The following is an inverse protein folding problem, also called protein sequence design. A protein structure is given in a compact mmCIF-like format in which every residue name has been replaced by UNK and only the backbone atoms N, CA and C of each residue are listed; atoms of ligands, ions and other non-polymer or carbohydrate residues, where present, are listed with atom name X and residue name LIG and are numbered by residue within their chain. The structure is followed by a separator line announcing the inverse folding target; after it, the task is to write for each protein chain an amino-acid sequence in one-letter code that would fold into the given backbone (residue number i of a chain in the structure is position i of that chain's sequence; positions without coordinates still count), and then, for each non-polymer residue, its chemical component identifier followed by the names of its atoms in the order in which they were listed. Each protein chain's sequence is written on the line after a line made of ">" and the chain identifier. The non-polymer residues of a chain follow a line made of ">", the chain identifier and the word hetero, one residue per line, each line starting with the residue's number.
data_IF_325294493809
#
_entry.id   IF_325294493809
#
_cell.length_a   1.000
_cell.length_b   1.000
_cell.length_c   1.000
_cell.angle_alpha   90.00
_cell.angle_beta   90.00
_cell.angle_gamma   90.00
#
_symmetry.space_group_name_H-M   'P 1'
#
loop_
_entity.id
_entity.type
_entity.pdbx_description
1 polymer ?
#
# COMPACT_ATOMS: atom_id res chain seq x y z
N UNK A 1 16.98 13.42 -14.52
CA UNK A 1 17.13 14.42 -13.50
C UNK A 1 15.43 15.18 -13.32
N UNK A 2 14.08 14.56 -12.45
CA UNK A 2 13.29 15.50 -12.89
C UNK A 2 13.59 16.70 -12.44
N UNK A 3 12.86 17.61 -13.23
CA UNK A 3 13.79 19.25 -12.78
C UNK A 3 12.01 19.95 -12.39
N UNK A 4 12.52 20.61 -10.92
CA UNK A 4 11.74 21.25 -9.96
C UNK A 4 11.81 22.30 -10.53
N UNK A 5 12.70 23.30 -11.01
CA UNK A 5 13.33 24.40 -11.43
C UNK A 5 12.31 25.75 -10.86
N UNK A 6 11.12 25.16 -11.46
CA UNK A 6 9.82 26.03 -11.61
C UNK A 6 9.55 26.65 -10.04
N UNK A 7 9.68 25.41 -8.77
CA UNK A 7 9.33 25.79 -7.30
C UNK A 7 10.20 26.64 -6.75
N UNK A 8 9.62 27.06 -5.62
CA UNK A 8 10.55 27.79 -4.71
C UNK A 8 11.54 27.28 -4.48
N UNK A 9 12.49 28.19 -3.80
CA UNK A 9 13.97 27.27 -2.91
C UNK A 9 13.78 26.69 -1.83
N UNK A 10 13.08 26.76 -1.01
CA UNK A 10 12.18 26.16 0.02
C UNK A 10 11.42 24.50 -0.49
N UNK A 11 10.75 24.50 -1.26
CA UNK A 11 10.14 23.45 -1.63
C UNK A 11 11.21 22.55 -2.53
N UNK A 12 12.02 23.22 -3.26
CA UNK A 12 13.67 22.69 -4.12
C UNK A 12 14.14 22.12 -3.04
N UNK A 13 14.49 22.74 -1.83
CA UNK A 13 15.61 21.88 -1.29
C UNK A 13 14.92 20.63 -0.43
N UNK A 14 13.33 20.85 -0.40
CA UNK A 14 12.58 20.19 0.86
C UNK A 14 12.92 18.80 -0.16
N UNK A 15 12.51 18.67 -1.28
CA UNK A 15 12.32 17.50 -2.82
C UNK A 15 13.65 16.71 -2.34
N UNK A 16 14.98 17.42 -2.55
CA UNK A 16 16.38 17.41 -2.42
C UNK A 16 16.02 16.36 -1.00
N UNK A 17 16.16 16.98 -0.06
CA UNK A 17 16.11 16.24 1.38
C UNK A 17 15.43 14.80 0.72
N UNK A 18 14.34 14.83 0.70
CA UNK A 18 13.10 13.53 0.72
C UNK A 18 14.04 13.02 -0.40
N UNK A 19 14.30 13.61 -1.34
CA UNK A 19 15.35 12.21 -2.44
C UNK A 19 16.25 11.54 -1.70
N UNK A 20 17.67 12.41 -1.25
CA UNK A 20 18.71 12.25 -1.38
C UNK A 20 18.87 11.85 0.42
N UNK A 21 18.03 12.10 1.07
CA UNK A 21 18.62 12.00 2.55
C UNK A 21 17.76 10.81 3.09
N UNK A 22 16.28 11.07 2.57
CA UNK A 22 15.13 10.44 2.96
C UNK A 22 15.06 9.30 2.01
N UNK A 23 15.85 8.98 1.28
CA UNK A 23 15.64 7.68 0.19
C UNK A 23 14.18 7.89 -0.37
N UNK A 24 13.49 8.75 -0.33
CA UNK A 24 12.05 8.34 -1.22
C UNK A 24 12.06 7.76 -1.88
N UNK A 25 11.45 7.35 -2.42
CA UNK A 25 10.68 7.15 -4.69
C UNK A 25 11.04 8.35 -5.04
N UNK A 26 11.23 8.32 -6.22
CA UNK A 26 11.45 9.54 -7.32
C UNK A 26 9.43 9.58 -7.16
N UNK A 27 8.60 8.44 -7.31
CA UNK A 27 7.14 8.86 -7.29
C UNK A 27 6.49 9.22 -6.28
N UNK A 28 7.37 9.44 -4.96
CA UNK A 28 6.78 9.86 -3.81
C UNK A 28 7.41 11.52 -3.75
N UNK A 29 8.20 11.68 -4.13
CA UNK A 29 8.86 12.93 -4.29
C UNK A 29 8.34 13.65 -5.21
N UNK A 30 7.84 13.27 -6.47
CA UNK A 30 6.94 13.68 -7.40
C UNK A 30 5.25 14.25 -6.81
N UNK A 31 5.00 13.10 -6.18
CA UNK A 31 3.85 13.49 -5.15
C UNK A 31 3.41 14.80 -4.26
N UNK A 32 4.86 14.68 -4.08
CA UNK A 32 4.89 15.73 -2.77
C UNK A 32 5.46 17.46 -3.90
N UNK A 33 5.58 17.17 -4.76
CA UNK A 33 6.02 18.34 -5.80
C UNK A 33 4.62 18.87 -5.98
N UNK A 34 3.89 17.82 -6.63
CA UNK A 34 2.42 17.78 -7.05
C UNK A 34 1.50 18.69 -6.00
N UNK A 35 1.52 17.97 -4.52
CA UNK A 35 0.42 18.80 -3.58
C UNK A 35 1.22 19.75 -3.01
N UNK A 36 2.66 19.98 -3.12
CA UNK A 36 2.94 21.82 -2.77
C UNK A 36 2.47 22.59 -4.02
N UNK A 37 2.55 22.17 -4.93
CA UNK A 37 2.48 23.21 -6.10
C UNK A 37 0.89 23.75 -6.15
N UNK A 38 -0.19 22.68 -5.56
CA UNK A 38 -1.30 22.70 -5.12
C UNK A 38 -1.79 23.67 -4.30
N UNK A 39 -0.76 23.45 -3.20
CA UNK A 39 -1.01 24.54 -1.65
C UNK A 39 -0.38 25.85 -2.44
N UNK A 40 0.84 25.98 -2.71
CA UNK A 40 1.18 27.50 -2.85
C UNK A 40 0.48 28.05 -4.26
N UNK A 41 -0.17 27.60 -5.02
CA UNK A 41 -0.96 28.04 -6.04
C UNK A 41 -2.50 28.60 -5.27
N UNK A 42 -3.24 27.29 -4.65
CA UNK A 42 -3.99 28.55 -3.52
C UNK A 42 -3.68 29.54 -3.06
N UNK A 43 -2.39 29.38 -2.11
CA UNK A 43 -1.86 31.03 -1.31
C UNK A 43 -1.89 31.56 -2.30
N UNK A 44 -1.31 31.59 -3.73
CA UNK A 44 -1.41 33.03 -4.47
C UNK A 44 -2.99 33.68 -4.91
N UNK A 45 -4.10 32.36 -5.06
CA UNK A 45 -5.28 33.18 -5.30
C UNK A 45 -5.41 33.33 -3.71
N UNK A 46 -5.38 32.97 -3.05
CA UNK A 46 -5.99 33.88 -1.20
C UNK A 46 -5.33 35.01 -1.55
N UNK A 47 -3.72 35.19 -0.95
CA UNK A 47 -3.32 36.25 -0.95
C UNK A 47 -3.36 37.47 -1.58
N UNK A 48 -3.01 36.92 -3.30
CA UNK A 48 -3.06 38.23 -4.68
C UNK A 48 -4.65 37.79 -5.71
N UNK A 49 -5.53 37.76 -4.83
CA UNK A 49 -7.05 37.48 -5.35
C UNK A 49 -7.16 38.45 -6.70
N UNK A 50 -6.94 40.39 -6.44
CA UNK A 50 -6.53 41.41 -7.69
C UNK A 50 -5.92 40.17 -8.85
N UNK A 51 -5.04 39.62 -8.76
CA UNK A 51 -4.06 39.02 -9.84
C UNK A 51 -4.43 37.60 -10.42
N UNK A 52 -5.24 36.68 -9.20
CA UNK A 52 -5.04 35.16 -9.60
C UNK A 52 -6.34 34.73 -9.55
N UNK A 53 -7.67 35.42 -9.16
CA UNK A 53 -8.62 35.13 -8.70
C UNK A 53 -9.75 34.52 -9.61
N UNK A 54 -9.15 35.10 -11.11
CA UNK A 54 -9.97 34.45 -12.72
C UNK A 54 -9.07 33.78 -12.86
N UNK A 55 -8.04 33.35 -12.73
CA UNK A 55 -6.95 32.24 -13.25
C UNK A 55 -7.59 30.82 -12.99
N UNK A 56 -7.66 29.33 -13.62
CA UNK A 56 -7.47 28.31 -13.37
C UNK A 56 -6.38 28.06 -12.31
N UNK A 57 -6.48 27.60 -11.88
CA UNK A 57 -5.83 27.11 -10.53
C UNK A 57 -4.28 26.34 -11.24
N UNK A 58 -4.58 25.48 -12.15
CA UNK A 58 -3.75 24.62 -13.27
C UNK A 58 -3.16 25.60 -13.73
N UNK A 59 -3.56 26.88 -14.31
CA UNK A 59 -2.48 27.63 -14.85
C UNK A 59 -1.62 28.39 -14.63
N UNK A 60 -2.10 28.87 -12.79
CA UNK A 60 -1.09 29.56 -12.44
C UNK A 60 0.46 28.58 -12.07
N UNK A 61 1.52 29.79 -12.85
CA UNK A 61 2.74 29.53 -12.50
C UNK A 61 3.05 29.00 -11.29
N UNK A 62 4.17 27.85 -11.08
CA UNK A 62 4.75 27.54 -9.70
C UNK A 62 5.82 28.15 -9.66
N UNK A 63 6.52 29.04 -10.54
CA UNK A 63 7.65 30.32 -9.73
C UNK A 63 6.73 31.56 -9.47
N UNK A 64 5.55 31.57 -9.83
CA UNK A 64 5.26 32.87 -8.89
C UNK A 64 4.89 33.13 -7.93
N UNK A 65 4.74 31.60 -7.05
CA UNK A 65 4.84 31.46 -5.51
C UNK A 65 6.46 31.59 -5.18
N UNK A 66 6.94 32.46 -3.82
CA UNK A 66 8.09 32.74 -3.38
C UNK A 66 8.14 31.94 -2.21
N UNK A 67 9.06 31.74 -1.48
CA UNK A 67 9.49 31.50 -0.76
C UNK A 67 8.69 32.51 0.76
N UNK A 68 8.60 33.47 0.42
CA UNK A 68 7.93 34.67 1.57
C UNK A 68 6.77 33.65 1.76
N UNK A 69 5.81 33.76 0.69
CA UNK A 69 4.52 33.24 0.45
C UNK A 69 4.77 32.09 1.67
N UNK A 70 5.72 30.75 1.04
CA UNK A 70 5.14 29.81 2.27
C UNK A 70 5.87 30.16 3.70
N UNK A 71 6.61 31.11 3.84
CA UNK A 71 6.98 31.56 5.68
C UNK A 71 5.97 31.72 5.84
N UNK A 72 4.98 32.95 5.44
CA UNK A 72 3.57 33.38 6.00
C UNK A 72 2.41 33.13 6.39
N UNK A 73 2.62 31.60 5.83
CA UNK A 73 1.52 30.58 6.76
C UNK A 73 1.30 30.32 7.66
N UNK A 74 0.33 30.69 8.07
CA UNK A 74 -0.72 30.15 9.14
C UNK A 74 -1.81 28.92 9.58
N UNK A 75 -2.57 28.53 10.62
CA UNK A 75 -3.19 27.24 10.37
C UNK A 75 -4.19 27.42 9.55
N UNK A 76 -4.71 28.98 9.97
CA UNK A 76 -6.01 29.31 8.98
C UNK A 76 -5.88 29.24 7.54
N UNK A 77 -4.96 29.32 6.89
CA UNK A 77 -4.32 29.26 5.42
C UNK A 77 -4.56 27.20 5.15
N UNK A 78 -4.17 27.00 6.01
CA UNK A 78 -4.29 25.33 5.73
C UNK A 78 -5.49 24.68 6.02
N UNK A 79 -6.15 25.31 6.85
CA UNK A 79 -7.57 24.67 7.15
C UNK A 79 -8.50 25.29 5.91
N UNK A 80 -7.96 26.64 5.38
CA UNK A 80 -8.70 27.41 4.25
C UNK A 80 -8.57 26.19 3.00
N UNK A 81 -7.27 26.02 2.70
CA UNK A 81 -7.14 24.95 1.49
C UNK A 81 -7.44 23.46 1.58
N UNK A 82 -7.52 22.95 2.91
CA UNK A 82 -8.92 21.40 2.71
C UNK A 82 -10.00 21.60 2.79
N UNK A 83 -10.58 22.98 2.75
CA UNK A 83 -11.96 23.62 2.43
C UNK A 83 -12.05 23.81 0.87
N UNK A 84 -11.12 24.40 0.40
CA UNK A 84 -10.83 24.25 -1.10
C UNK A 84 -10.68 23.31 -1.72
N UNK A 85 -9.87 22.14 -1.26
CA UNK A 85 -9.48 20.94 -1.81
C UNK A 85 -11.01 19.92 -1.22
N UNK A 86 -12.10 20.63 -0.47
CA UNK A 86 -13.01 19.57 -0.57
C UNK A 86 -13.79 20.35 -1.72
N UNK A 87 -14.37 21.32 -1.55
CA UNK A 87 -15.06 22.17 -2.03
C UNK A 87 -15.29 22.54 -3.83
N UNK A 88 -13.97 22.78 -3.86
CA UNK A 88 -13.21 23.70 -5.13
C UNK A 88 -12.81 21.93 -6.07
N UNK A 89 -11.83 21.75 -5.36
CA UNK A 89 -11.06 20.52 -6.43
C UNK A 89 -11.78 19.26 -6.06
N UNK A 90 -13.14 19.18 -5.42
CA UNK A 90 -14.08 17.92 -5.41
C UNK A 90 -13.08 16.40 -4.74
N UNK A 91 -12.19 16.82 -3.82
CA UNK A 91 -11.15 16.15 -3.73
C UNK A 91 -11.79 14.88 -2.54
N UNK A 92 -11.51 13.81 -2.79
CA UNK A 92 -11.73 12.47 -1.37
C UNK A 92 -11.34 12.60 -0.17
N UNK A 93 -11.72 12.36 0.70
CA UNK A 93 -11.12 12.03 2.42
C UNK A 93 -9.53 11.81 2.17
N UNK A 94 -9.00 10.46 1.61
CA UNK A 94 -7.88 10.42 1.46
C UNK A 94 -6.94 11.32 0.44
N UNK A 95 -7.34 11.93 -0.01
CA UNK A 95 -6.48 13.08 -1.12
C UNK A 95 -6.16 13.95 -0.27
N UNK A 96 -7.00 14.62 0.65
CA UNK A 96 -7.01 15.46 1.66
C UNK A 96 -5.97 15.33 2.84
N UNK A 97 -6.35 14.25 3.16
CA UNK A 97 -5.42 13.51 4.25
C UNK A 97 -4.03 13.57 3.55
N UNK A 98 -3.59 12.98 2.55
CA UNK A 98 -2.67 12.98 1.87
C UNK A 98 -2.00 14.27 1.46
N UNK A 99 -2.39 15.53 1.10
CA UNK A 99 -2.23 16.32 1.06
C UNK A 99 -2.05 17.52 2.36
N UNK A 100 -2.52 17.33 3.61
CA UNK A 100 -2.50 17.61 4.44
C UNK A 100 -1.17 16.61 4.99
N UNK A 101 -1.05 15.76 4.94
CA UNK A 101 0.36 14.93 5.89
C UNK A 101 1.56 15.43 4.85
N UNK A 102 1.43 15.95 3.49
CA UNK A 102 2.29 16.51 2.59
C UNK A 102 2.98 17.72 3.19
N UNK A 103 1.53 18.50 3.38
CA UNK A 103 2.07 19.95 3.98
C UNK A 103 2.61 19.93 5.47
N UNK A 104 1.95 19.02 6.27
CA UNK A 104 3.16 18.76 8.08
C UNK A 104 4.38 18.71 8.07
N UNK A 105 4.64 17.47 6.65
CA UNK A 105 5.93 17.26 6.28
C UNK A 105 7.15 18.28 6.00
N UNK A 106 6.31 19.23 5.10
CA UNK A 106 7.46 20.33 4.74
C UNK A 106 7.52 20.92 5.69
N UNK A 107 6.45 21.65 6.29
CA UNK A 107 6.38 22.48 7.78
C UNK A 107 7.73 21.69 8.68
N UNK A 108 7.29 20.68 8.84
CA UNK A 108 8.26 20.07 10.27
C UNK A 108 9.74 19.74 9.54
N UNK A 109 9.77 20.08 7.90
CA UNK A 109 11.20 19.85 7.25
C UNK A 109 12.13 21.57 7.70
N UNK A 110 11.39 22.32 7.33
CA UNK A 110 11.23 24.22 7.98
C UNK A 110 11.63 24.28 9.56
N UNK A 111 11.23 23.38 10.45
CA UNK A 111 11.36 23.95 11.69
C UNK A 111 12.20 23.12 12.37
N UNK A 112 12.47 22.13 11.59
CA UNK A 112 12.97 20.70 12.71
C UNK A 112 14.58 20.12 11.90
N UNK A 113 14.24 20.96 10.48
CA UNK A 113 15.84 20.87 9.73
C UNK A 113 16.49 21.77 9.37
N UNK A 114 15.52 22.46 8.97
CA UNK A 114 16.59 23.83 8.13
C UNK A 114 16.55 25.11 9.81
N UNK A 115 15.47 24.78 10.10
CA UNK A 115 15.32 25.60 11.63
C UNK A 115 14.81 27.03 10.89
N UNK A 116 14.16 27.51 10.08
CA UNK A 116 13.60 28.62 9.23
C UNK A 116 12.37 29.41 10.08
N UNK A 117 11.68 28.07 10.39
CA UNK A 117 10.45 28.65 11.06
C UNK A 117 10.48 27.99 12.44
N UNK A 118 9.95 28.70 13.60
CA UNK A 118 10.19 28.55 15.03
C UNK A 118 9.01 27.28 14.92
N UNK A 119 7.69 27.66 14.66
CA UNK A 119 6.27 26.26 14.90
C UNK A 119 6.08 26.06 13.62
N UNK A 120 5.62 25.03 13.95
CA UNK A 120 4.90 24.16 12.36
C UNK A 120 3.38 24.80 12.44
N UNK A 121 2.82 25.11 11.26
CA UNK A 121 1.79 25.93 11.09
C UNK A 121 0.80 24.97 10.86
N UNK A 122 0.75 23.44 11.03
CA UNK A 122 0.35 22.96 9.89
C UNK A 122 0.01 21.38 11.36
N UNK A 123 0.57 21.62 12.59
CA UNK A 123 0.87 21.04 13.68
C UNK A 123 -0.77 20.78 14.11
N UNK A 124 -1.39 22.09 14.44
CA UNK A 124 -2.87 22.00 15.41
C UNK A 124 -3.78 21.52 14.36
N UNK A 125 -3.62 21.85 12.87
CA UNK A 125 -4.48 21.39 11.83
C UNK A 125 -4.90 19.57 11.76
N UNK A 126 -6.08 19.47 12.41
CA UNK A 126 -6.84 18.22 12.41
C UNK A 126 -7.21 17.37 10.99
N UNK A 127 -6.87 16.32 11.03
CA UNK A 127 -6.75 15.27 9.72
C UNK A 127 -7.88 14.78 9.63
N UNK A 128 -8.54 14.85 8.33
CA UNK A 128 -10.16 14.57 7.77
C UNK A 128 -10.55 13.30 8.19
N UNK A 129 -11.44 12.76 8.94
CA UNK A 129 -11.39 11.74 9.42
C UNK A 129 -11.59 10.59 8.34
N UNK A 130 -10.92 9.42 8.07
CA UNK A 130 -10.96 8.30 7.28
C UNK A 130 -12.22 7.68 7.70
N UNK A 131 -12.99 6.80 6.70
CA UNK A 131 -14.08 6.46 6.96
C UNK A 131 -13.52 4.85 7.54
N UNK A 132 -13.17 4.12 8.34
CA UNK A 132 -13.19 2.77 8.65
C UNK A 132 -14.12 2.28 7.65
N UNK A 133 -13.11 1.50 6.39
CA UNK A 133 -13.83 0.60 5.63
C UNK A 133 -13.48 -0.78 6.32
N UNK A 134 -13.79 -1.87 6.10
CA UNK A 134 -14.08 -3.19 6.45
C UNK A 134 -12.60 -3.61 5.29
N UNK A 135 -11.75 -4.11 5.31
CA UNK A 135 -10.86 -4.81 4.50
C UNK A 135 -11.74 -5.97 3.54
N UNK A 136 -11.87 -5.40 1.67
CA UNK A 136 -12.26 -6.42 0.77
C UNK A 136 -11.38 -7.24 0.20
N UNK A 137 -11.82 -8.71 0.59
CA UNK A 137 -11.08 -9.90 0.59
C UNK A 137 -11.81 -10.90 -0.43
N UNK A 138 -11.05 -11.67 -0.83
CA UNK A 138 -11.49 -12.98 -1.55
C UNK A 138 -12.30 -14.31 -0.10
N UNK A 139 -13.24 -14.90 -0.07
CA UNK A 139 -13.54 -15.77 0.88
C UNK A 139 -12.43 -17.18 -0.40
N UNK A 140 -12.37 -18.52 0.77
CA UNK A 140 -11.83 -19.43 0.11
C UNK A 140 -12.07 -19.99 -1.14
N UNK A 141 -13.54 -19.93 -1.16
CA UNK A 141 -13.89 -20.59 -2.14
C UNK A 141 -14.22 -19.47 -3.46
N UNK A 142 -14.15 -18.25 -3.56
CA UNK A 142 -14.04 -17.40 -4.07
C UNK A 142 -12.25 -17.51 -4.99
N UNK A 143 -11.54 -17.51 -3.59
CA UNK A 143 -9.63 -17.48 -4.39
C UNK A 143 -9.74 -18.95 -4.97
N UNK A 144 -10.47 -19.92 -5.26
CA UNK A 144 -10.59 -20.91 -5.88
C UNK A 144 -11.03 -20.66 -6.79
N UNK A 145 -12.40 -20.13 -7.15
CA UNK A 145 -12.90 -19.80 -8.11
C UNK A 145 -11.68 -19.08 -9.27
N UNK A 146 -11.21 -17.73 -8.69
CA UNK A 146 -10.43 -17.44 -9.26
C UNK A 146 -9.09 -18.01 -9.91
N UNK A 147 -9.25 -19.06 -9.21
CA UNK A 147 -7.94 -19.56 -10.24
C UNK A 147 -8.11 -20.59 -11.06
N UNK A 148 -9.29 -21.17 -11.18
CA UNK A 148 -10.56 -22.05 -12.09
C UNK A 148 -10.52 -21.45 -13.37
N UNK A 149 -10.93 -20.32 -13.49
CA UNK A 149 -11.11 -19.23 -14.28
C UNK A 149 -10.39 -18.62 -15.28
N UNK A 150 -8.88 -19.15 -14.73
CA UNK A 150 -7.77 -18.47 -15.69
C UNK A 150 -7.34 -19.09 -16.53
N UNK A 151 -7.80 -18.88 -17.81
CA UNK A 151 -7.81 -19.18 -19.11
C UNK A 151 -6.42 -18.14 -20.20
N UNK A 152 -6.62 -18.56 -21.24
CA UNK A 152 -6.23 -17.96 -22.92
C UNK A 152 -4.43 -18.75 -22.75
N UNK A 153 -3.66 -17.81 -23.73
CA UNK A 153 -2.64 -17.90 -24.14
C UNK A 153 -1.40 -17.90 -23.02
N UNK A 154 -1.85 -17.22 -22.04
CA UNK A 154 -0.65 -16.96 -20.88
C UNK A 154 -0.93 -17.70 -19.61
N UNK A 155 -2.29 -18.58 -19.83
CA UNK A 155 -3.27 -18.61 -18.58
C UNK A 155 -1.56 -20.06 -17.75
N UNK A 156 -0.68 -20.78 -18.21
CA UNK A 156 0.10 -21.21 -16.89
C UNK A 156 0.71 -19.77 -15.96
N UNK A 157 1.14 -19.39 -16.76
CA UNK A 157 2.30 -17.86 -16.14
C UNK A 157 1.10 -17.40 -15.14
N UNK A 158 0.22 -16.60 -16.03
CA UNK A 158 -1.19 -16.08 -15.49
C UNK A 158 -1.56 -16.73 -13.75
N UNK A 159 -1.90 -18.22 -14.30
CA UNK A 159 -1.90 -18.85 -12.98
C UNK A 159 -0.72 -18.82 -11.83
N UNK A 160 0.41 -19.23 -12.28
CA UNK A 160 1.53 -19.14 -11.26
C UNK A 160 1.59 -17.87 -10.36
N UNK A 161 1.33 -16.44 -11.40
CA UNK A 161 1.10 -15.18 -10.59
C UNK A 161 -0.22 -14.90 -9.61
N UNK A 162 -1.31 -15.74 -9.98
CA UNK A 162 -2.30 -15.89 -9.49
C UNK A 162 -2.46 -16.54 -7.87
N UNK A 163 -1.69 -17.30 -8.04
CA UNK A 163 -1.26 -18.43 -7.04
C UNK A 163 0.28 -17.77 -6.07
N UNK A 164 0.71 -17.29 -6.37
CA UNK A 164 2.09 -16.55 -5.89
C UNK A 164 1.45 -15.16 -4.50
N UNK A 165 0.71 -14.59 -5.12
CA UNK A 165 -0.71 -13.86 -4.49
C UNK A 165 -1.05 -14.35 -3.10
N UNK A 166 -1.79 -15.17 -3.91
CA UNK A 166 -2.77 -16.00 -3.04
C UNK A 166 -2.72 -16.76 -2.05
N UNK A 167 -1.15 -17.07 -1.75
CA UNK A 167 -0.29 -18.03 -1.00
C UNK A 167 0.68 -17.35 -0.08
N UNK A 168 1.63 -16.50 -0.82
CA UNK A 168 2.60 -16.00 -0.33
C UNK A 168 1.98 -14.17 -0.03
N UNK A 169 1.26 -14.20 -0.11
CA UNK A 169 0.67 -12.23 -0.07
C UNK A 169 1.78 -11.08 -0.65
N UNK A 170 2.65 -11.44 -1.61
CA UNK A 170 3.76 -10.31 -1.95
C UNK A 170 2.92 -9.07 -2.52
N UNK A 171 3.73 -7.95 -2.23
CA UNK A 171 3.70 -7.15 -2.99
C UNK A 171 3.61 -7.09 -4.54
N UNK A 172 2.68 -6.55 -5.66
CA UNK A 172 3.53 -6.77 -7.23
C UNK A 172 4.64 -5.97 -7.29
N UNK A 173 5.27 -5.21 -6.68
CA UNK A 173 6.62 -4.48 -7.03
C UNK A 173 7.55 -5.85 -7.11
N UNK A 174 7.43 -6.73 -5.56
CA UNK A 174 8.27 -7.53 -4.88
C UNK A 174 7.46 -8.88 -6.14
N UNK A 175 6.67 -9.00 -6.43
CA UNK A 175 6.81 -10.11 -7.55
C UNK A 175 7.21 -9.83 -9.06
N UNK A 176 6.79 -9.10 -9.34
CA UNK A 176 7.80 -8.37 -10.32
C UNK A 176 9.20 -8.17 -10.66
N UNK A 177 9.89 -7.81 -9.47
CA UNK A 177 11.49 -7.99 -9.08
C UNK A 177 12.17 -9.24 -9.05
N UNK A 178 11.18 -10.52 -9.10
CA UNK A 178 11.72 -11.90 -8.86
C UNK A 178 12.29 -12.02 -10.12
N UNK A 179 13.83 -12.26 -9.72
CA UNK A 179 15.15 -13.09 -10.74
C UNK A 179 15.11 -14.70 -10.44
N UNK A 180 15.31 -15.44 -11.53
CA UNK A 180 15.29 -16.93 -11.60
C UNK A 180 16.58 -17.41 -10.22
N UNK A 181 17.36 -16.38 -10.24
CA UNK A 181 18.62 -16.67 -8.93
C UNK A 181 18.00 -16.24 -7.51
N UNK A 182 16.95 -15.43 -7.62
CA UNK A 182 16.30 -15.12 -6.33
C UNK A 182 15.09 -16.29 -5.57
N UNK A 183 15.07 -17.81 -6.69
CA UNK A 183 14.24 -18.62 -5.93
C UNK A 183 15.66 -19.86 -5.81
N UNK A 184 15.60 -20.54 -4.65
CA UNK A 184 16.18 -21.59 -4.19
C UNK A 184 15.66 -22.99 -5.33
N UNK A 185 17.45 -23.77 -5.66
CA UNK A 185 16.85 -25.12 -6.72
C UNK A 185 15.79 -25.79 -6.42
N UNK A 186 15.36 -26.15 -4.91
CA UNK A 186 14.58 -26.93 -5.01
C UNK A 186 12.92 -26.32 -4.65
N UNK A 187 13.11 -24.91 -5.21
CA UNK A 187 11.71 -24.35 -5.04
C UNK A 187 11.01 -24.19 -3.87
N UNK A 188 11.58 -24.08 -2.51
CA UNK A 188 10.93 -24.50 -1.45
C UNK A 188 11.15 -22.74 -0.49
N UNK A 189 11.58 -21.75 -1.10
CA UNK A 189 12.05 -20.26 -0.98
C UNK A 189 11.96 -19.65 -1.93
N UNK A 190 12.11 -18.33 -1.84
CA UNK A 190 12.09 -16.92 -2.95
C UNK A 190 12.46 -15.77 -2.00
N UNK A 191 13.83 -15.06 -2.04
CA UNK A 191 13.77 -14.02 -1.87
C UNK A 191 13.63 -13.05 -2.58
N UNK A 192 12.67 -11.72 -1.47
CA UNK A 192 12.31 -10.60 -1.69
C UNK A 192 12.51 -9.52 -1.63
N UNK A 193 12.70 -8.44 -2.72
CA UNK A 193 13.32 -7.26 -2.20
C UNK A 193 11.80 -6.65 -2.07
N UNK A 194 11.95 -5.28 -0.72
CA UNK A 194 10.68 -4.58 -0.46
C UNK A 194 11.07 -3.53 -0.08
N UNK A 195 10.09 -2.28 0.27
CA UNK A 195 10.12 -1.08 0.03
C UNK A 195 11.84 -0.68 0.94
N UNK A 196 12.63 0.44 0.61
CA UNK A 196 13.87 0.40 1.34
C UNK A 196 14.94 -0.62 1.07
N UNK A 197 14.84 -1.29 -0.03
CA UNK A 197 16.09 -2.62 -0.33
C UNK A 197 16.24 -3.65 0.79
N UNK A 198 14.83 -3.57 2.08
CA UNK A 198 14.62 -4.75 3.04
C UNK A 198 14.45 -6.04 2.21
N UNK A 199 15.31 -7.04 2.44
CA UNK A 199 15.45 -8.18 1.90
C UNK A 199 14.90 -9.18 2.58
N UNK A 200 13.92 -10.38 2.29
CA UNK A 200 13.38 -10.96 3.15
C UNK A 200 13.22 -12.49 2.36
N UNK A 201 13.13 -13.81 2.99
CA UNK A 201 13.17 -14.72 2.79
C UNK A 201 11.14 -15.30 2.59
N UNK A 202 11.12 -15.82 1.32
CA UNK A 202 9.38 -16.56 1.45
C UNK A 202 9.50 -17.77 1.58
N UNK A 203 8.94 -18.77 1.91
CA UNK A 203 8.44 -20.00 1.92
C UNK A 203 7.26 -20.43 0.61
N UNK A 204 7.67 -21.57 -0.61
CA UNK A 204 6.70 -21.51 -0.90
C UNK A 204 6.59 -22.81 -0.93
N UNK A 205 4.67 -22.57 -0.44
CA UNK A 205 4.06 -24.01 -0.46
C UNK A 205 4.16 -25.27 -1.66
N UNK A 206 3.36 -26.34 -1.56
CA UNK A 206 3.58 -27.22 -2.87
C UNK A 206 2.60 -26.53 -3.97
N UNK A 207 1.56 -25.59 -3.83
CA UNK A 207 0.56 -25.13 -4.65
C UNK A 207 1.84 -24.29 -5.81
N UNK A 208 2.54 -23.19 -4.82
CA UNK A 208 3.34 -22.21 -5.13
C UNK A 208 4.64 -23.29 -6.44
N UNK A 209 5.03 -24.18 -5.46
CA UNK A 209 6.05 -24.89 -5.82
C UNK A 209 5.64 -25.81 -7.73
N UNK A 210 4.51 -26.32 -7.69
CA UNK A 210 4.00 -26.89 -8.72
C UNK A 210 3.85 -26.10 -9.58
N UNK A 211 3.06 -24.44 -9.45
CA UNK A 211 2.61 -23.62 -10.64
C UNK A 211 4.13 -23.08 -11.17
N UNK A 212 5.24 -22.72 -10.29
CA UNK A 212 6.60 -22.28 -10.97
C UNK A 212 6.32 -23.43 -11.63
N UNK A 213 6.93 -24.65 -11.74
CA UNK A 213 7.38 -25.39 -12.07
C UNK A 213 6.80 -25.76 -13.75
N UNK A 214 5.46 -26.04 -13.57
CA UNK A 214 4.56 -25.72 -14.61
C UNK A 214 5.23 -24.84 -16.22
N UNK A 215 5.23 -23.34 -14.95
CA UNK A 215 5.35 -21.96 -15.64
C UNK A 215 7.05 -22.34 -16.22
N UNK A 216 7.92 -22.78 -15.38
CA UNK A 216 9.14 -22.60 -15.85
C UNK A 216 8.97 -23.56 -17.26
N UNK A 217 8.35 -24.42 -17.42
CA UNK A 217 8.44 -25.39 -18.71
C UNK A 217 7.74 -24.65 -19.91
N UNK A 218 7.16 -23.64 -20.18
CA UNK A 218 6.46 -22.87 -21.07
C UNK A 218 7.28 -21.15 -20.99
N UNK A 219 8.14 -21.06 -20.08
CA UNK A 219 8.63 -19.71 -20.07
C UNK A 219 9.73 -19.42 -21.30
N UNK A 220 8.79 -18.31 -22.05
CA UNK A 220 10.21 -18.06 -23.14
C UNK A 220 11.48 -17.89 -23.46
N UNK A 221 12.02 -18.69 -23.92
CA UNK A 221 13.34 -19.09 -23.69
C UNK A 221 14.38 -17.54 -24.95
N UNK A 222 13.53 -16.68 -25.65
CA UNK A 222 13.82 -15.76 -26.47
C UNK A 222 13.76 -14.53 -25.55
N UNK A 223 14.86 -13.95 -24.97
CA UNK A 223 14.11 -12.88 -24.10
C UNK A 223 15.26 -11.96 -24.05
N UNK A 224 15.18 -10.95 -24.08
CA UNK A 224 15.85 -9.30 -24.04
C UNK A 224 17.02 -9.89 -22.89
N UNK A 225 18.08 -9.57 -23.32
CA UNK A 225 19.63 -9.97 -22.84
C UNK A 225 19.52 -9.26 -21.24
N UNK A 226 19.01 -7.89 -21.15
CA UNK A 226 18.67 -7.00 -20.10
C UNK A 226 17.30 -7.59 -19.01
N UNK A 227 16.74 -8.75 -19.57
CA UNK A 227 15.48 -9.38 -18.39
C UNK A 227 15.87 -10.81 -18.27
N UNK A 228 16.49 -11.22 -18.83
CA UNK A 228 16.98 -12.50 -18.99
C UNK A 228 16.92 -13.49 -17.95
N UNK A 229 17.07 -12.57 -16.91
CA UNK A 229 17.32 -13.36 -15.48
C UNK A 229 15.63 -13.33 -14.49
N UNK A 230 14.80 -12.60 -15.28
CA UNK A 230 13.35 -12.31 -14.79
C UNK A 230 12.79 -13.58 -14.84
N UNK A 231 12.02 -13.47 -13.42
CA UNK A 231 10.88 -14.55 -13.63
C UNK A 231 9.96 -14.84 -14.08
N UNK A 232 9.37 -13.47 -14.25
CA UNK A 232 7.73 -13.70 -15.58
C UNK A 232 8.20 -12.73 -16.17
N UNK A 233 7.83 -12.99 -17.92
CA UNK A 233 8.43 -12.33 -18.90
C UNK A 233 7.27 -11.87 -19.47
N UNK A 234 6.94 -11.07 -20.29
CA UNK A 234 5.84 -10.77 -21.12
C UNK A 234 5.73 -11.21 -22.13
N UNK A 235 4.73 -11.07 -23.28
CA UNK A 235 4.48 -11.50 -24.39
C UNK A 235 5.69 -10.50 -25.34
N UNK A 236 6.28 -9.61 -25.01
CA UNK A 236 7.26 -8.99 -25.77
C UNK A 236 8.79 -9.01 -25.33
N UNK A 237 8.89 -10.33 -24.46
CA UNK A 237 10.14 -11.19 -24.68
C UNK A 237 10.88 -10.27 -23.73
N UNK A 238 10.10 -9.21 -22.65
CA UNK A 238 10.97 -8.56 -21.34
C UNK A 238 9.98 -8.58 -19.92
N UNK A 239 10.78 -8.50 -18.93
CA UNK A 239 10.29 -8.26 -17.71
C UNK A 239 8.47 -7.99 -17.62
N UNK A 240 7.92 -8.59 -16.70
CA UNK A 240 6.45 -8.24 -16.30
C UNK A 240 6.70 -6.88 -15.65
N UNK A 241 6.04 -5.68 -16.21
CA UNK A 241 6.08 -4.73 -15.41
C UNK A 241 4.78 -5.11 -14.48
N UNK A 242 4.43 -3.70 -13.23
CA UNK A 242 3.45 -3.56 -12.41
C UNK A 242 2.37 -3.76 -12.83
N UNK A 243 2.10 -2.32 -14.13
CA UNK A 243 0.52 -2.61 -14.84
C UNK A 243 0.34 -3.84 -15.75
N UNK A 244 1.13 -4.38 -15.99
CA UNK A 244 0.87 -5.92 -16.54
C UNK A 244 0.03 -6.57 -16.03
N UNK A 245 1.33 -6.99 -14.63
CA UNK A 245 0.31 -7.84 -13.88
C UNK A 245 -0.72 -7.00 -13.12
N UNK A 246 -1.28 -5.94 -12.89
CA UNK A 246 -2.34 -5.19 -12.72
C UNK A 246 -3.59 -5.69 -13.91
N UNK A 247 -3.27 -5.27 -15.02
CA UNK A 247 -4.43 -5.66 -15.74
C UNK A 247 -4.36 -6.95 -16.29
N UNK A 248 -3.84 -8.07 -15.83
CA UNK A 248 -3.73 -9.83 -15.62
C UNK A 248 -4.81 -9.92 -14.44
N UNK A 249 -4.37 -9.60 -13.39
CA UNK A 249 -5.10 -9.69 -12.51
C UNK A 249 -6.81 -9.08 -12.31
N UNK A 250 -6.79 -7.89 -12.86
CA UNK A 250 -8.47 -7.84 -13.55
C UNK A 250 -9.11 -8.45 -14.16
N UNK A 251 -8.23 -8.88 -15.42
CA UNK A 251 -8.56 -9.67 -16.74
C UNK A 251 -9.37 -10.60 -15.66
N UNK A 252 -8.60 -11.24 -14.62
CA UNK A 252 -8.93 -12.73 -14.32
C UNK A 252 -9.91 -12.56 -13.30
N UNK A 253 -10.14 -11.46 -12.47
CA UNK A 253 -10.88 -11.22 -11.62
C UNK A 253 -12.58 -10.82 -12.63
N UNK A 254 -12.25 -10.39 -13.41
CA UNK A 254 -13.85 -10.26 -14.32
C UNK A 254 -14.19 -11.52 -14.82
N UNK A 255 -13.34 -12.31 -15.81
CA UNK A 255 -13.52 -14.04 -16.01
C UNK A 255 -14.48 -14.57 -14.74
N UNK A 256 -13.82 -14.34 -13.74
CA UNK A 256 -14.37 -14.76 -12.06
C UNK A 256 -15.63 -14.21 -11.78
N UNK A 257 -16.38 -12.96 -12.78
CA UNK A 257 -18.00 -12.65 -12.15
C UNK A 257 -17.54 -11.71 -10.82
N UNK A 258 -15.86 -11.50 -10.81
CA UNK A 258 -15.87 -10.31 -9.75
C UNK A 258 -15.59 -8.71 -9.97
N UNK A 259 -15.65 -8.59 -10.84
CA UNK A 259 -15.53 -6.99 -11.53
C UNK A 259 -15.99 -5.86 -10.25
N UNK A 260 -17.85 -6.25 -10.13
CA UNK A 260 -18.09 -5.29 -8.88
C UNK A 260 -17.72 -5.52 -7.53
N UNK A 261 -16.51 -6.36 -6.74
CA UNK A 261 -15.94 -6.32 -6.01
C UNK A 261 -14.89 -5.42 -5.25
N UNK A 262 -14.62 -4.61 -6.60
CA UNK A 262 -13.67 -3.45 -6.83
C UNK A 262 -12.37 -4.16 -6.12
N UNK A 263 -11.98 -5.37 -6.98
CA UNK A 263 -10.97 -6.37 -6.60
C UNK A 263 -9.51 -5.41 -6.40
N UNK A 264 -8.49 -5.77 -6.09
CA UNK A 264 -6.99 -5.59 -6.80
C UNK A 264 -5.90 -6.10 -6.28
N UNK A 265 -4.84 -6.26 -6.95
CA UNK A 265 -3.68 -6.79 -6.65
C UNK A 265 -3.44 -6.58 -5.28
N UNK A 266 -3.53 -5.30 -4.55
CA UNK A 266 -3.04 -5.43 -3.12
C UNK A 266 -4.68 -6.09 -2.57
N UNK A 267 -5.56 -5.88 -2.86
CA UNK A 267 -6.84 -7.05 -2.32
C UNK A 267 -6.48 -8.61 -2.15
N UNK A 268 -5.23 -8.64 -3.49
CA UNK A 268 -5.43 -10.14 -3.01
C UNK A 268 -4.32 -10.35 -1.98
N UNK A 269 -3.31 -9.80 -1.78
CA UNK A 269 -1.89 -9.98 -0.98
C UNK A 269 -3.32 -9.69 0.64
N UNK A 270 -4.25 -9.17 0.69
CA UNK A 270 -5.07 -8.81 1.95
C UNK A 270 -5.93 -10.39 2.30
N UNK A 271 -6.63 -10.87 0.69
CA UNK A 271 -7.05 -11.64 0.79
C UNK A 271 -6.26 -13.25 1.72
N UNK A 272 -4.87 -13.32 0.64
CA UNK A 272 -3.78 -14.07 1.63
C UNK A 272 -3.60 -14.07 3.14
N UNK A 273 -3.31 -12.78 3.49
CA UNK A 273 -3.17 -12.30 4.86
C UNK A 273 -4.48 -13.32 5.54
N UNK A 274 -5.88 -12.42 5.01
CA UNK A 274 -7.04 -12.77 6.22
C UNK A 274 -7.11 -14.86 5.99
N UNK A 275 -6.70 -15.19 4.65
CA UNK A 275 -6.70 -16.42 4.62
C UNK A 275 -5.74 -17.63 5.47
N UNK A 276 -5.00 -17.25 5.49
CA UNK A 276 -3.74 -17.56 6.55
C UNK A 276 -4.12 -17.29 8.15
N UNK A 277 -4.62 -16.22 8.40
CA UNK A 277 -5.16 -15.78 9.99
C UNK A 277 -6.53 -17.40 10.02
N UNK A 278 -7.39 -16.92 9.30
CA UNK A 278 -8.62 -17.84 9.50
C UNK A 278 -8.41 -18.62 8.85
N UNK A 279 -7.71 -19.28 8.40
CA UNK A 279 -7.78 -21.07 8.48
C UNK A 279 -6.38 -21.97 8.72
N UNK A 280 -5.40 -20.61 8.47
CA UNK A 280 -4.02 -21.62 9.04
C UNK A 280 -3.86 -20.99 10.13
N UNK A 281 -4.79 -20.73 11.28
CA UNK A 281 -4.18 -20.45 12.64
C UNK A 281 -2.97 -19.59 13.42
N UNK A 282 -2.82 -18.80 11.88
CA UNK A 282 -1.29 -18.09 12.17
C UNK A 282 -1.41 -17.10 13.24
N UNK A 283 -0.53 -16.90 14.17
CA UNK A 283 -0.29 -15.99 14.88
C UNK A 283 -0.23 -14.42 13.77
N UNK A 284 -0.94 -13.56 14.72
CA UNK A 284 -0.80 -11.80 14.04
C UNK A 284 0.81 -11.99 13.94
N UNK A 285 1.86 -11.84 14.69
CA UNK A 285 3.33 -11.53 14.47
C UNK A 285 4.23 -12.26 13.68
N UNK A 286 3.66 -13.70 13.69
CA UNK A 286 4.06 -14.71 12.49
C UNK A 286 3.78 -13.78 11.17
N UNK A 287 2.38 -13.71 10.65
CA UNK A 287 1.86 -13.56 9.62
C UNK A 287 2.50 -12.01 9.40
N UNK A 288 2.71 -10.64 10.22
CA UNK A 288 3.84 -9.93 10.50
C UNK A 288 4.66 -9.66 9.34
N UNK A 289 5.51 -11.14 9.60
CA UNK A 289 6.77 -11.33 9.43
C UNK A 289 6.78 -11.83 7.80
N UNK A 290 5.84 -12.75 7.61
CA UNK A 290 5.47 -13.11 6.16
C UNK A 290 4.80 -11.80 5.10
N UNK A 291 4.54 -11.03 5.69
CA UNK A 291 3.54 -9.74 4.83
C UNK A 291 5.09 -9.03 4.86
N UNK A 292 5.96 -8.59 6.05
CA UNK A 292 7.15 -7.67 5.74
C UNK A 292 6.22 -6.47 6.14
N UNK A 293 5.23 -5.95 7.35
CA UNK A 293 5.20 -4.85 7.70
C UNK A 293 5.79 -4.58 8.92
N UNK A 294 6.11 -3.25 8.67
CA UNK A 294 7.24 -2.71 9.76
C UNK A 294 6.51 -2.06 10.73
N UNK A 295 4.87 -2.06 11.00
CA UNK A 295 4.01 -1.89 12.03
C UNK A 295 3.30 -3.00 11.86
N UNK A 296 2.47 -2.77 13.27
CA UNK A 296 1.71 -4.39 13.92
C UNK A 296 0.58 -3.70 13.80
N UNK A 297 0.18 -2.59 13.36
CA UNK A 297 -0.83 -1.93 13.07
C UNK A 297 -1.68 -2.31 11.69
N UNK A 298 -0.35 -2.26 10.71
CA UNK A 298 -0.81 -2.81 9.62
C UNK A 298 -1.47 -4.04 9.54
N UNK A 299 -1.35 -5.04 10.55
CA UNK A 299 -1.34 -6.34 10.60
C UNK A 299 -2.40 -6.67 10.96
N UNK A 300 -3.42 -5.94 12.31
CA UNK A 300 -4.20 -5.84 13.18
C UNK A 300 -5.43 -5.79 11.98
N UNK A 301 -5.38 -4.61 11.00
CA UNK A 301 -6.71 -5.18 9.80
C UNK A 301 -6.86 -6.22 9.72
N UNK A 302 -6.33 -7.46 9.58
CA UNK A 302 -6.52 -8.87 9.50
C UNK A 302 -7.41 -9.64 10.55
N UNK A 303 -7.22 -8.98 11.98
CA UNK A 303 -7.94 -9.48 13.29
C UNK A 303 -9.08 -9.46 13.62
N UNK A 304 -9.73 -8.80 12.23
CA UNK A 304 -11.44 -8.92 12.52
C UNK A 304 -11.19 -10.71 13.44
N UNK A 305 -11.69 -10.48 14.40
CA UNK A 305 -12.42 -11.70 15.39
C UNK A 305 -13.34 -11.98 14.57
N UNK A 306 -13.57 -12.87 13.95
CA UNK A 306 -14.93 -13.59 13.48
C UNK A 306 -15.34 -14.18 14.76
N UNK A 307 -17.02 -14.09 15.13
CA UNK A 307 -17.52 -14.84 16.42
C UNK A 307 -17.12 -16.50 16.51
N UNK A 308 -16.86 -17.00 15.74
CA UNK A 308 -16.51 -18.17 16.10
C UNK A 308 -15.03 -18.63 16.70
N UNK A 309 -14.29 -17.87 16.17
CA UNK A 309 -12.87 -17.41 16.91
C UNK A 309 -12.71 -17.63 18.00
N UNK A 310 -13.95 -16.59 18.57
CA UNK A 310 -14.20 -16.00 19.60
C UNK A 310 -14.84 -17.22 20.90
N UNK A 311 -15.45 -18.15 20.03
CA UNK A 311 -16.28 -19.00 20.59
C UNK A 311 -15.37 -20.30 20.70
N UNK A 312 -14.95 -20.44 20.03
CA UNK A 312 -13.21 -21.51 20.23
C UNK A 312 -12.24 -20.98 21.13
N UNK A 313 -11.88 -19.55 21.17
CA UNK A 313 -11.25 -19.69 21.99
C UNK A 313 -11.78 -19.55 23.33
N UNK A 314 -13.00 -19.42 23.49
CA UNK A 314 -14.01 -19.47 24.90
C UNK A 314 -14.02 -20.85 25.24
N UNK A 315 -14.23 -21.69 24.37
CA UNK A 315 -14.62 -23.19 24.43
C UNK A 315 -12.40 -24.42 24.61
N UNK A 316 -12.01 -23.84 23.97
CA UNK A 316 -10.24 -23.73 24.37
C UNK A 316 -10.11 -23.92 25.45
N UNK A 317 -10.35 -23.04 26.30
CA UNK A 317 -10.28 -22.18 27.74
C UNK A 317 -9.57 -23.65 28.60
N UNK A 318 -8.29 -24.07 29.02
CA UNK A 318 -8.07 -25.02 29.93
C UNK A 318 -9.25 -25.11 31.40
N UNK A 319 -10.30 -24.34 31.13
CA UNK A 319 -11.21 -24.21 32.55
C UNK A 319 -12.09 -24.31 32.28
N UNK A 320 -12.78 -24.82 30.81
CA UNK A 320 -14.29 -24.49 30.27
C UNK A 320 -14.68 -26.01 30.89
N UNK A 321 -14.41 -26.76 31.24
CA UNK A 321 -14.74 -27.99 32.05
C UNK A 321 -14.99 -28.31 33.26
N UNK A 322 -14.21 -26.94 33.68
CA UNK A 322 -14.20 -27.29 35.63
C UNK A 322 -15.78 -27.18 35.76
N UNK A 323 -16.04 -27.74 36.56
CA UNK A 323 -17.70 -27.91 36.75
C UNK A 323 -17.78 -27.18 38.59
N UNK A 324 -18.20 -27.08 39.53
CA UNK A 324 -18.28 -26.77 40.71
C UNK A 324 -18.65 -27.96 41.49
N UNK A 325 -17.99 -28.47 42.27
CA UNK A 325 -17.77 -29.93 42.89
C UNK A 325 -18.68 -29.71 44.28
N UNK A 326 -18.63 -29.01 44.83
CA UNK A 326 -19.47 -28.06 46.01
C UNK A 326 -21.18 -27.64 45.85
N UNK A 327 -22.08 -28.11 46.15
CA UNK A 327 -23.14 -27.66 46.31
C UNK A 327 -23.46 -26.71 46.72
N UNK A 328 -24.63 -25.68 46.74
CA UNK A 328 -24.97 -24.60 47.20
C UNK A 328 -25.07 -24.59 48.35
N UNK A 329 -25.85 -25.64 49.14
CA UNK A 329 -26.14 -26.51 50.27
C UNK A 329 -24.64 -26.64 51.44
N UNK A 330 -23.80 -26.92 50.55
CA UNK A 330 -22.04 -26.84 51.73
C UNK A 330 -22.14 -25.75 51.84
N UNK A 331 -22.22 -24.60 51.76
CA UNK A 331 -22.07 -23.07 52.08
C UNK A 331 -23.01 -22.56 53.63
N UNK A 332 -23.85 -23.11 53.52
CA UNK A 332 -25.01 -23.19 54.68
C UNK A 332 -24.52 -23.65 55.79
N UNK A 333 -23.65 -24.51 55.77
CA UNK A 333 -23.30 -25.38 56.86
C UNK A 333 -21.93 -24.98 57.63
N UNK A 334 -21.27 -24.04 57.62
CA UNK A 334 -20.31 -23.26 57.81
C UNK A 334 -20.95 -21.82 58.29
#
# INVERSE_FOLDING_TARGET
>A
MQDYSDAPNLVRKYLNYKESTQNRSKKTVFQYYHDLRTFSRFLLIRKHPEKYAEINLDEIPFSDACDDLLLAVNSEDIYEFISYCSRTLENGVAARHRKLSCIRTFYRYLTKTILVLKDNPAEAVDSPKMPKKLPKYLTLEESKQLLLSVDGKNAVRDYCIITIFLNCGLRVSELVGIDLSDISPDLTTVNVTGKGSKERMIYLNSACKSAIEEYLKVRPSNIKSKDRNALFISRNHNRLSVQMVQTLIYKHLKAAGFENKNMSVHKLRHTAATLMYQHGKTDVRVLKDILGHEQLSTTQIYTHVNNEMIRDAVNDNPLSDIRQTRKVEDYEKE
#
